data_IF_124694161103
#
_entry.id   IF_124694161103
#
_cell.length_a   1.000
_cell.length_b   1.000
_cell.length_c   1.000
_cell.angle_alpha   90.00
_cell.angle_beta   90.00
_cell.angle_gamma   90.00
#
_symmetry.space_group_name_H-M   'P 1'
#
loop_
_entity.id
_entity.type
_entity.pdbx_description
1 polymer ?
#
# COMPACT_ATOMS: atom_id res chain seq x y z
N UNK A 1 -8.80 7.60 29.85
CA UNK A 1 -9.33 7.30 28.67
C UNK A 1 -7.98 7.55 27.42
N UNK A 2 -7.84 6.39 27.01
CA UNK A 2 -6.63 7.15 26.01
C UNK A 2 -6.59 6.92 24.64
N UNK A 3 -7.05 8.04 24.12
CA UNK A 3 -7.35 8.58 22.68
C UNK A 3 -6.16 8.91 22.20
N UNK A 4 -4.94 7.84 22.09
CA UNK A 4 -3.74 7.98 21.54
C UNK A 4 -3.79 7.50 20.19
N UNK A 5 -3.13 8.18 19.09
CA UNK A 5 -2.71 7.95 17.69
C UNK A 5 -3.18 6.56 16.92
N UNK A 6 -4.55 6.82 16.33
CA UNK A 6 -4.95 5.63 14.74
C UNK A 6 -4.43 6.42 13.86
N UNK A 7 -3.48 7.99 13.55
CA UNK A 7 -3.51 8.44 12.80
C UNK A 7 -2.59 7.85 12.07
N UNK A 8 -3.02 7.37 10.98
CA UNK A 8 -2.34 6.86 9.59
C UNK A 8 -1.58 8.23 9.10
N UNK A 9 -0.10 8.61 9.32
CA UNK A 9 1.26 9.32 8.76
C UNK A 9 1.23 9.13 7.03
N UNK A 10 0.59 9.70 6.72
CA UNK A 10 0.02 10.08 5.25
C UNK A 10 2.07 10.82 4.69
N UNK A 11 2.57 10.16 3.45
CA UNK A 11 3.75 10.78 3.45
C UNK A 11 3.49 12.93 2.57
N UNK A 12 4.32 13.41 3.53
CA UNK A 12 4.23 14.57 2.81
C UNK A 12 4.58 15.05 1.48
N UNK A 13 5.15 14.57 0.54
CA UNK A 13 5.45 14.51 -0.65
C UNK A 13 5.07 14.28 -1.44
N UNK A 14 3.30 13.29 -1.63
CA UNK A 14 2.83 12.61 -2.52
C UNK A 14 3.57 11.12 -2.20
N UNK A 15 2.29 10.45 -3.37
CA UNK A 15 2.77 9.37 -3.45
C UNK A 15 4.14 8.79 -3.94
N UNK A 16 4.33 7.81 -3.30
CA UNK A 16 5.35 7.37 -3.76
C UNK A 16 5.58 6.64 -5.15
N UNK A 17 6.84 6.97 -5.91
CA UNK A 17 7.01 6.97 -7.32
C UNK A 17 6.93 5.30 -7.67
N UNK A 18 7.71 5.05 -7.02
CA UNK A 18 8.29 3.24 -7.07
C UNK A 18 8.43 2.41 -5.49
N UNK A 19 8.33 1.00 -5.78
CA UNK A 19 8.34 0.24 -5.36
C UNK A 19 9.25 0.42 -4.10
N UNK A 20 10.73 1.05 -4.50
CA UNK A 20 11.72 1.28 -3.23
C UNK A 20 11.65 2.51 -2.50
N UNK A 21 10.96 3.52 -3.21
CA UNK A 21 10.00 4.64 -2.29
C UNK A 21 9.63 4.63 -1.25
N UNK A 22 9.01 3.22 -1.70
CA UNK A 22 7.30 2.92 -0.60
C UNK A 22 8.08 2.36 0.12
N UNK A 23 9.15 1.37 -0.05
CA UNK A 23 9.77 0.37 1.30
C UNK A 23 10.39 1.40 2.29
N UNK A 24 11.74 2.35 1.24
CA UNK A 24 12.16 3.13 2.13
C UNK A 24 11.08 4.60 3.07
N UNK A 25 10.04 4.56 2.79
CA UNK A 25 9.17 5.62 3.47
C UNK A 25 8.58 4.82 4.92
N UNK A 26 8.52 3.40 4.35
CA UNK A 26 7.94 2.14 5.43
C UNK A 26 8.65 2.16 6.70
N UNK A 27 10.46 2.00 5.80
CA UNK A 27 11.67 1.80 6.89
C UNK A 27 11.66 3.38 7.71
N UNK A 28 11.69 4.00 6.89
CA UNK A 28 11.74 5.39 7.96
C UNK A 28 10.59 6.44 8.64
N UNK A 29 9.68 5.16 8.75
CA UNK A 29 8.45 5.81 9.09
C UNK A 29 7.78 6.69 9.08
N UNK A 30 7.79 7.09 7.94
CA UNK A 30 7.27 8.36 7.17
C UNK A 30 5.89 7.99 7.00
N UNK A 31 5.13 6.80 6.26
CA UNK A 31 4.44 5.76 6.63
C UNK A 31 3.93 5.10 7.36
N UNK A 32 3.18 5.25 8.33
CA UNK A 32 2.45 4.03 9.77
C UNK A 32 1.32 3.60 9.10
N UNK A 33 1.34 2.34 9.04
CA UNK A 33 0.34 1.65 8.84
C UNK A 33 -0.08 0.50 9.93
N UNK A 34 -1.16 0.94 10.64
CA UNK A 34 -1.67 0.30 11.67
C UNK A 34 -3.01 -0.49 11.68
N UNK A 35 -2.37 -1.66 12.21
CA UNK A 35 -3.40 -2.72 12.14
C UNK A 35 -3.86 -3.62 10.80
N UNK A 36 -5.11 -3.15 10.09
CA UNK A 36 -5.27 -4.13 8.94
C UNK A 36 -4.20 -3.61 7.94
N UNK A 37 -4.09 -2.43 7.57
CA UNK A 37 -3.32 -1.40 6.65
C UNK A 37 -1.93 -2.37 6.93
N UNK A 38 -1.42 -2.46 8.08
CA UNK A 38 0.32 -3.30 7.88
C UNK A 38 -0.13 -4.13 6.80
N UNK A 39 -1.57 -5.77 7.50
CA UNK A 39 -1.44 -6.39 6.49
C UNK A 39 -1.34 -6.64 5.61
N UNK A 40 -2.47 -5.53 4.96
CA UNK A 40 -2.38 -5.16 3.58
C UNK A 40 -0.68 -4.83 2.80
N UNK A 41 -0.39 -3.87 3.67
CA UNK A 41 0.93 -3.33 3.12
C UNK A 41 2.11 -4.59 3.06
N UNK A 42 1.74 -5.61 4.23
CA UNK A 42 2.78 -6.62 4.39
C UNK A 42 2.27 -7.63 2.86
N UNK A 43 1.08 -8.13 2.93
CA UNK A 43 0.92 -8.87 1.62
C UNK A 43 1.98 -8.54 0.04
N UNK A 44 1.31 -6.67 0.26
CA UNK A 44 1.63 -6.48 -1.22
C UNK A 44 3.16 -5.98 -1.36
N UNK A 45 3.94 -5.95 -0.41
CA UNK A 45 5.71 -5.86 -0.40
C UNK A 45 6.04 -7.49 -0.66
N UNK A 46 5.48 -8.58 0.00
CA UNK A 46 5.80 -9.92 -0.15
C UNK A 46 5.40 -10.30 -1.37
N UNK A 47 4.12 -10.21 -1.82
CA UNK A 47 3.56 -10.51 -3.08
C UNK A 47 3.36 -9.41 -4.42
N UNK A 48 4.71 -8.82 -4.84
CA UNK A 48 4.37 -8.33 -5.60
C UNK A 48 3.98 -8.26 -7.39
N UNK A 49 4.46 -9.28 -7.36
CA UNK A 49 3.23 -9.34 -8.62
C UNK A 49 1.41 -9.65 -8.47
N UNK A 50 1.26 -10.36 -7.35
CA UNK A 50 -0.42 -10.42 -7.30
C UNK A 50 -0.94 -8.88 -6.81
N UNK A 51 0.22 -8.14 -6.45
CA UNK A 51 -0.53 -6.19 -6.90
C UNK A 51 -0.23 -6.24 -8.40
N UNK A 52 0.79 -6.35 -8.79
CA UNK A 52 0.97 -5.54 -10.14
C UNK A 52 -0.48 -6.45 -11.10
N UNK A 53 -1.11 -7.46 -11.36
CA UNK A 53 -1.39 -8.71 -12.01
C UNK A 53 -2.85 -8.57 -11.77
N UNK A 54 -3.42 -8.46 -10.27
CA UNK A 54 -4.77 -8.69 -9.77
C UNK A 54 -5.73 -7.41 -9.75
N UNK A 55 -6.66 -7.95 -9.19
CA UNK A 55 -7.66 -6.83 -9.15
C UNK A 55 -7.76 -6.67 -7.51
N UNK A 56 -8.34 -5.55 -7.39
CA UNK A 56 -8.64 -4.99 -5.85
C UNK A 56 -9.72 -6.18 -4.91
N UNK A 57 -10.55 -6.16 -5.70
CA UNK A 57 -10.99 -7.54 -5.16
C UNK A 57 -10.29 -8.53 -5.04
N UNK A 58 -9.34 -9.27 -5.63
CA UNK A 58 -8.37 -10.44 -5.61
C UNK A 58 -7.66 -10.37 -4.46
N UNK A 59 -6.98 -9.13 -4.46
CA UNK A 59 -5.81 -8.80 -3.49
C UNK A 59 -7.46 -8.47 -2.07
N UNK A 60 -7.90 -7.98 -2.23
CA UNK A 60 -8.76 -7.93 -0.63
C UNK A 60 -9.39 -9.08 -0.27
N UNK A 61 -9.78 -10.42 -1.03
CA UNK A 61 -9.81 -11.18 -1.04
C UNK A 61 -8.48 -12.39 -0.06
N UNK A 62 -7.83 -12.16 -0.51
CA UNK A 62 -6.34 -12.69 -0.51
C UNK A 62 -5.69 -12.19 0.97
N UNK A 63 -6.25 -10.98 1.51
CA UNK A 63 -5.65 -10.54 2.92
C UNK A 63 -7.12 -10.58 4.11
N UNK A 64 -8.55 -11.47 3.51
CA UNK A 64 -9.23 -11.20 4.47
C UNK A 64 -10.27 -9.58 4.95
N UNK A 65 -9.77 -8.73 3.50
CA UNK A 65 -10.27 -7.30 3.97
C UNK A 65 -11.48 -6.97 2.83
N UNK A 66 -12.25 -6.23 2.85
CA UNK A 66 -13.04 -5.67 1.76
C UNK A 66 -12.10 -4.54 0.89
N UNK A 67 -13.08 -4.89 -0.75
CA UNK A 67 -12.13 -3.59 -1.61
C UNK A 67 -12.52 -2.28 -0.87
N UNK A 68 -13.38 -1.30 -0.22
CA UNK A 68 -13.41 -0.19 0.65
C UNK A 68 -11.94 -0.35 1.51
N UNK A 69 -11.50 -1.43 2.36
CA UNK A 69 -10.58 -1.27 2.94
C UNK A 69 -9.26 -1.27 2.17
N UNK A 70 -8.70 -1.56 0.83
CA UNK A 70 -7.87 -1.65 0.55
C UNK A 70 -7.60 -0.69 -0.37
N UNK A 71 -8.89 0.17 -1.06
CA UNK A 71 -8.82 1.77 -1.42
C UNK A 71 -8.87 2.75 -0.17
N UNK A 72 -9.40 2.58 0.86
CA UNK A 72 -8.62 3.92 1.84
C UNK A 72 -7.11 2.93 2.62
N UNK A 73 -6.57 1.72 2.03
CA UNK A 73 -5.36 1.70 2.45
C UNK A 73 -4.62 2.09 1.04
N UNK A 74 -4.49 2.58 0.01
CA UNK A 74 -4.04 2.98 -1.03
C UNK A 74 -4.53 4.67 -1.19
N UNK A 75 -5.47 5.23 -0.71
CA UNK A 75 -5.54 6.37 -0.34
C UNK A 75 -5.00 7.38 0.73
N UNK A 76 -4.90 6.13 1.97
CA UNK A 76 -3.84 6.99 3.38
C UNK A 76 -2.26 7.00 2.55
N UNK A 77 -1.73 5.69 1.53
CA UNK A 77 -0.59 6.07 0.95
C UNK A 77 -0.40 7.42 0.14
N UNK A 78 -1.51 7.60 -0.22
CA UNK A 78 -1.77 9.30 -0.81
C UNK A 78 -1.54 9.00 -2.78
N UNK A 79 -2.18 7.48 -2.71
CA UNK A 79 -2.30 7.82 -4.32
C UNK A 79 -3.75 7.66 -4.66
N UNK A 80 -4.25 8.08 -5.89
CA UNK A 80 -5.60 8.78 -6.09
C UNK A 80 -6.56 7.62 -6.29
N UNK A 81 -6.04 6.15 -6.63
CA UNK A 81 -6.54 5.08 -6.95
C UNK A 81 -5.59 3.36 -6.86
N UNK A 82 -6.70 2.52 -6.76
CA UNK A 82 -5.53 0.72 -6.84
C UNK A 82 -5.02 1.03 -8.07
N UNK A 83 -5.06 1.64 -9.26
CA UNK A 83 -4.82 1.38 -10.34
C UNK A 83 -3.10 2.38 -10.38
N UNK A 84 -2.94 3.53 -9.87
CA UNK A 84 -2.22 4.56 -9.28
C UNK A 84 -1.14 3.68 -8.82
N UNK A 85 -1.81 2.75 -7.50
CA UNK A 85 -0.84 1.82 -6.69
C UNK A 85 -0.04 0.25 -7.15
N UNK A 86 -1.11 0.17 -8.22
CA UNK A 86 -0.84 -0.80 -8.77
C UNK A 86 0.85 -0.60 -10.30
N UNK A 87 0.22 0.33 -11.02
CA UNK A 87 1.25 0.49 -11.56
C UNK A 87 3.09 0.93 -10.89
N UNK A 88 3.35 1.10 -9.97
CA UNK A 88 4.35 0.80 -8.95
C UNK A 88 4.97 -0.05 -9.43
N UNK A 89 3.99 -1.02 -9.18
CA UNK A 89 4.41 -2.66 -8.98
C UNK A 89 4.45 -2.92 -10.29
N UNK A 90 3.80 -3.21 -11.11
CA UNK A 90 4.04 -3.42 -12.50
C UNK A 90 5.30 -2.68 -13.51
N UNK A 91 5.79 -1.49 -12.87
CA UNK A 91 6.99 -0.63 -13.12
C UNK A 91 8.43 -1.59 -12.52
N UNK A 92 8.19 -2.12 -11.23
CA UNK A 92 9.07 -2.81 -10.70
C UNK A 92 9.37 -4.47 -11.40
N UNK A 93 8.19 -5.03 -11.58
CA UNK A 93 8.58 -6.06 -12.14
C UNK A 93 9.15 -6.30 -13.52
N UNK A 94 8.80 -5.46 -14.48
CA UNK A 94 9.47 -4.65 -15.67
C UNK A 94 10.88 -4.49 -15.33
N UNK A 95 11.19 -4.18 -14.52
CA UNK A 95 12.46 -3.40 -14.16
C UNK A 95 13.39 -4.50 -13.62
N UNK A 96 13.28 -6.10 -13.29
CA UNK A 96 12.97 -6.94 -13.02
C UNK A 96 13.73 -8.10 -13.98
N UNK A 97 12.97 -7.90 -15.33
CA UNK A 97 12.58 -8.88 -16.06
C UNK A 97 13.50 -8.67 -17.26
#
# INVERSE_FOLDING_TARGET
MRKALNKIVKPPYGPPSDLRTLKEDIAARRVVLPGRFEQIGRYALENPEDIAFGTCRQIAASVGASESSVSRFVDALGFNSFAEFRAIFQAYIRDRN
#
